data_IF_240161278977
#
_entry.id   IF_240161278977
#
_cell.length_a   1.000
_cell.length_b   1.000
_cell.length_c   1.000
_cell.angle_alpha   90.00
_cell.angle_beta   90.00
_cell.angle_gamma   90.00
#
_symmetry.space_group_name_H-M   'P 1'
#
loop_
_entity.id
_entity.type
_entity.pdbx_description
1 polymer ?
#
# COMPACT_ATOMS: atom_id res chain seq x y z
N UNK A 1 0.38 8.78 23.03
CA UNK A 1 -0.56 7.98 23.84
C UNK A 1 -0.26 6.80 23.62
N UNK A 2 -0.53 5.68 24.42
CA UNK A 2 0.03 4.34 24.84
C UNK A 2 -0.76 3.61 23.55
N UNK A 3 -2.12 3.70 22.78
CA UNK A 3 -2.30 3.31 21.76
C UNK A 3 -2.25 3.14 20.55
N UNK A 4 -1.37 4.35 20.68
CA UNK A 4 -0.58 4.73 19.23
C UNK A 4 0.54 3.95 19.53
N UNK A 5 1.66 3.63 20.67
CA UNK A 5 2.50 3.53 20.78
C UNK A 5 2.98 1.86 20.45
N UNK A 6 1.62 1.22 21.04
CA UNK A 6 1.29 -0.16 21.14
C UNK A 6 1.30 -0.82 19.45
N UNK A 7 0.44 0.36 18.76
CA UNK A 7 0.20 0.44 17.57
C UNK A 7 1.80 0.09 16.71
N UNK A 8 2.29 1.37 16.80
CA UNK A 8 3.72 1.18 16.11
C UNK A 8 4.66 -0.11 16.67
N UNK A 9 4.71 -0.64 17.86
CA UNK A 9 5.04 -1.95 17.73
C UNK A 9 4.77 -2.72 17.08
N UNK A 10 3.27 -3.20 17.06
CA UNK A 10 2.82 -3.94 15.96
C UNK A 10 3.40 -3.60 14.81
N UNK A 11 3.32 -2.16 14.14
CA UNK A 11 3.87 -2.13 12.51
C UNK A 11 5.17 -2.90 12.50
N UNK A 12 6.09 -2.34 13.52
CA UNK A 12 7.68 -2.82 13.49
C UNK A 12 7.88 -4.43 13.13
N UNK A 13 6.58 -5.30 14.08
CA UNK A 13 7.01 -6.59 13.80
C UNK A 13 5.94 -7.18 12.11
N UNK A 14 7.06 -6.61 11.22
CA UNK A 14 6.37 -6.91 10.10
C UNK A 14 6.32 -7.96 9.29
N UNK A 15 7.15 -9.40 10.35
CA UNK A 15 7.24 -10.89 9.59
C UNK A 15 5.98 -11.45 10.33
N UNK A 16 5.07 -10.86 11.05
CA UNK A 16 3.79 -11.94 11.51
C UNK A 16 2.59 -11.07 10.42
N UNK A 17 1.48 -11.88 10.19
CA UNK A 17 0.18 -11.34 9.77
C UNK A 17 -0.31 -9.97 10.38
N UNK A 18 0.12 -9.80 11.62
CA UNK A 18 -0.56 -8.71 12.73
C UNK A 18 0.16 -7.81 12.64
N UNK A 19 1.32 -7.98 12.57
CA UNK A 19 2.33 -6.85 12.13
C UNK A 19 2.12 -6.00 11.19
N UNK A 20 2.24 -7.12 10.11
CA UNK A 20 2.18 -6.12 8.74
C UNK A 20 0.59 -5.67 8.36
N UNK A 21 -0.49 -6.32 9.00
CA UNK A 21 -1.83 -5.36 9.11
C UNK A 21 -1.64 -4.03 9.46
N UNK A 22 -1.17 -3.76 10.78
CA UNK A 22 -0.44 -3.08 11.96
C UNK A 22 -0.08 -2.04 10.66
N UNK A 23 1.03 -2.58 10.00
CA UNK A 23 1.39 -1.65 9.41
C UNK A 23 1.54 -0.82 8.34
N UNK A 24 0.43 -1.72 7.58
CA UNK A 24 -0.49 -0.98 6.33
C UNK A 24 -1.87 0.16 7.29
N UNK A 25 -2.12 -0.42 7.73
CA UNK A 25 -2.86 0.75 8.81
C UNK A 25 -2.60 1.71 9.27
N UNK A 26 -1.20 1.58 10.13
CA UNK A 26 -0.39 3.27 10.52
C UNK A 26 -0.27 4.13 8.78
N UNK A 27 0.19 2.98 7.79
CA UNK A 27 0.34 3.63 6.11
C UNK A 27 -1.42 4.43 6.01
N UNK A 28 -2.07 3.72 6.18
CA UNK A 28 -3.27 4.28 5.63
C UNK A 28 -3.86 5.30 6.93
N UNK A 29 -3.68 5.22 7.75
CA UNK A 29 -3.73 6.72 8.91
C UNK A 29 -3.14 7.69 8.17
N UNK A 30 -2.23 7.77 7.49
CA UNK A 30 -1.15 9.24 7.05
C UNK A 30 -1.99 9.29 5.67
N UNK A 31 -2.53 8.03 4.68
CA UNK A 31 -2.90 8.69 3.48
C UNK A 31 -4.50 9.54 3.88
N UNK A 32 -5.43 9.39 4.82
CA UNK A 32 -6.47 9.62 5.39
C UNK A 32 -5.78 10.79 6.18
N UNK A 33 -5.03 11.82 6.23
CA UNK A 33 -4.63 12.48 6.86
C UNK A 33 -4.39 13.07 5.59
N UNK A 34 -3.68 12.81 4.27
CA UNK A 34 -3.17 13.52 3.31
C UNK A 34 -1.88 13.65 3.20
N UNK A 35 -1.10 12.80 4.36
CA UNK A 35 0.62 13.57 4.34
C UNK A 35 0.47 12.10 3.26
N UNK A 36 1.17 12.14 2.32
CA UNK A 36 1.57 11.48 1.22
C UNK A 36 2.94 11.44 1.47
N UNK A 37 3.46 12.79 1.14
CA UNK A 37 4.95 11.69 1.46
C UNK A 37 5.85 11.19 2.56
N UNK A 38 4.68 10.62 3.92
CA UNK A 38 5.24 10.15 4.68
C UNK A 38 4.61 8.56 4.52
N UNK A 39 2.95 8.77 3.78
CA UNK A 39 2.82 7.46 3.47
C UNK A 39 3.81 6.49 2.24
N UNK A 40 4.56 7.77 1.48
CA UNK A 40 5.53 6.96 0.58
C UNK A 40 6.94 6.38 1.24
N UNK A 41 7.24 7.53 2.34
CA UNK A 41 8.39 6.81 3.06
C UNK A 41 8.23 5.74 3.81
N UNK A 42 7.16 5.54 4.04
CA UNK A 42 6.90 4.32 5.08
C UNK A 42 6.41 3.19 4.06
N UNK A 43 5.84 3.71 3.18
CA UNK A 43 5.49 1.98 2.27
C UNK A 43 7.28 1.39 1.72
N UNK A 44 7.82 2.33 1.23
CA UNK A 44 9.27 2.10 1.96
C UNK A 44 9.95 1.64 2.32
N UNK A 45 9.86 1.84 3.50
CA UNK A 45 10.51 0.93 5.06
C UNK A 45 9.65 -0.24 4.98
N UNK A 46 8.23 -0.66 4.71
CA UNK A 46 7.78 -1.59 4.66
C UNK A 46 8.11 -2.64 3.45
N UNK A 47 8.60 -2.27 2.49
CA UNK A 47 9.19 -3.45 1.43
C UNK A 47 10.76 -3.25 2.14
N UNK A 48 11.36 -2.96 2.53
CA UNK A 48 12.82 -2.93 2.74
C UNK A 48 13.00 -3.68 3.72
N UNK A 49 11.73 -3.96 4.95
CA UNK A 49 11.79 -4.71 6.04
C UNK A 49 11.70 -6.19 5.91
N UNK A 50 11.67 -6.65 4.24
CA UNK A 50 11.41 -7.93 3.67
C UNK A 50 10.55 -9.01 4.32
N UNK A 51 9.29 -8.09 4.49
CA UNK A 51 8.08 -8.92 5.09
C UNK A 51 7.64 -9.97 4.50
N UNK A 52 7.37 -11.48 4.39
CA UNK A 52 6.71 -12.10 3.95
C UNK A 52 5.34 -11.82 3.91
N UNK A 53 4.53 -11.26 4.37
CA UNK A 53 3.25 -10.75 4.40
C UNK A 53 2.95 -9.92 2.89
N UNK A 54 3.21 -10.65 1.72
CA UNK A 54 2.98 -9.61 0.48
C UNK A 54 1.56 -9.45 0.74
N UNK A 55 0.41 -9.98 1.04
CA UNK A 55 -1.26 -9.58 0.86
C UNK A 55 -1.19 -8.10 1.35
N UNK A 56 -0.34 -8.07 2.64
CA UNK A 56 -0.33 -6.47 3.40
C UNK A 56 0.40 -5.45 2.36
N UNK A 57 1.93 -6.10 2.37
CA UNK A 57 2.44 -5.44 1.40
C UNK A 57 2.03 -5.01 0.28
N UNK A 58 1.16 -5.43 -0.94
CA UNK A 58 1.04 -5.43 -1.85
C UNK A 58 -0.34 -4.07 -1.73
N UNK A 59 -1.38 -4.14 -0.61
CA UNK A 59 -2.14 -3.37 -0.54
C UNK A 59 -1.46 -1.91 0.19
N UNK A 60 -0.08 -2.39 0.50
CA UNK A 60 0.45 -0.65 0.66
C UNK A 60 0.76 -0.17 -0.06
N UNK A 61 1.32 -1.07 -1.21
CA UNK A 61 1.70 -0.39 -2.60
C UNK A 61 0.58 0.11 -3.50
N UNK A 62 -0.85 -0.16 -3.13
CA UNK A 62 -1.97 0.19 -3.60
C UNK A 62 -2.32 1.66 -2.76
N UNK A 63 -1.63 2.06 -1.58
CA UNK A 63 -2.10 3.03 -0.82
C UNK A 63 -0.88 3.93 -1.83
N UNK A 64 0.51 3.62 -1.76
CA UNK A 64 1.62 4.30 -2.45
C UNK A 64 0.92 4.75 -4.00
N UNK A 65 0.38 3.86 -4.83
CA UNK A 65 -0.17 4.37 -6.31
C UNK A 65 -1.04 5.61 -6.25
N UNK A 66 -2.00 4.96 -4.93
CA UNK A 66 -2.82 6.18 -4.62
C UNK A 66 -2.94 7.68 -4.39
N UNK A 67 -1.47 7.69 -3.89
CA UNK A 67 -0.96 9.00 -3.24
C UNK A 67 0.06 9.11 -4.29
N UNK A 68 0.53 8.83 -5.23
CA UNK A 68 0.81 9.51 -6.12
C UNK A 68 0.17 10.20 -7.40
N UNK A 69 -1.25 9.21 -7.46
CA UNK A 69 -2.63 9.96 -7.96
C UNK A 69 -3.10 11.14 -7.34
N UNK A 70 -3.05 11.05 -6.22
CA UNK A 70 -3.72 12.65 -5.50
C UNK A 70 -2.79 13.83 -6.04
N UNK A 71 -1.27 13.33 -6.15
CA UNK A 71 -0.78 14.58 -6.51
C UNK A 71 -0.55 14.73 -7.90
N UNK A 72 -1.04 14.32 -8.52
CA UNK A 72 -1.14 14.22 -10.08
C UNK A 72 -0.20 14.08 -10.86
N UNK A 73 0.61 12.79 -9.59
CA UNK A 73 1.48 11.99 -10.28
C UNK A 73 1.23 10.78 -11.30
N UNK A 74 0.30 11.06 -12.32
CA UNK A 74 -0.06 9.89 -12.68
C UNK A 74 0.61 8.48 -13.14
N UNK A 75 2.04 9.15 -13.96
CA UNK A 75 2.71 8.16 -14.44
C UNK A 75 3.40 7.03 -13.36
N UNK A 76 4.07 7.64 -12.06
CA UNK A 76 4.55 6.92 -10.73
C UNK A 76 3.14 5.82 -10.34
N UNK A 77 1.60 7.02 -10.30
CA UNK A 77 1.04 5.94 -9.54
C UNK A 77 0.41 4.53 -10.68
N UNK A 78 0.45 4.90 -12.07
CA UNK A 78 0.23 3.68 -13.08
C UNK A 78 1.84 2.86 -13.29
N UNK A 79 3.02 3.16 -12.87
CA UNK A 79 3.75 2.25 -13.09
C UNK A 79 3.75 1.33 -11.47
N UNK A 80 3.37 2.15 -10.00
CA UNK A 80 2.96 1.44 -9.13
C UNK A 80 2.04 0.27 -9.37
N UNK A 81 0.94 0.33 -9.63
CA UNK A 81 -0.35 -0.25 -10.20
C UNK A 81 0.38 -1.33 -10.99
N UNK A 82 0.96 -1.63 -11.71
CA UNK A 82 1.67 -2.26 -12.81
C UNK A 82 2.63 -3.45 -11.89
N UNK A 83 2.87 -2.50 -11.37
CA UNK A 83 3.91 -3.32 -10.09
C UNK A 83 3.69 -4.45 -9.41
N UNK A 84 2.39 -3.84 -8.76
CA UNK A 84 1.49 -4.89 -7.74
C UNK A 84 1.16 -6.13 -8.68
N UNK A 85 0.68 -5.50 -9.99
CA UNK A 85 0.17 -6.52 -11.14
C UNK A 85 0.67 -7.62 -11.54
N UNK A 86 1.81 -7.25 -11.64
CA UNK A 86 2.84 -8.07 -12.47
C UNK A 86 3.92 -8.89 -11.53
N UNK A 87 3.70 -8.03 -10.48
CA UNK A 87 4.41 -8.89 -9.48
C UNK A 87 4.07 -10.06 -8.07
N UNK A 88 2.16 -9.59 -7.65
CA UNK A 88 1.36 -10.19 -6.63
C UNK A 88 0.89 -11.30 -7.39
N UNK A 89 1.20 -12.48 -6.51
CA UNK A 89 0.57 -13.50 -6.72
C UNK A 89 -0.94 -13.71 -5.84
N UNK A 90 -1.93 -13.90 -6.25
CA UNK A 90 -2.96 -14.26 -5.26
C UNK A 90 -2.80 -15.00 -3.90
N UNK A 91 -3.58 -14.93 -2.77
CA UNK A 91 -3.50 -15.82 -1.61
C UNK A 91 -4.20 -16.60 -1.80
N UNK A 92 -5.57 -16.23 -2.16
CA UNK A 92 -7.09 -17.24 -2.10
C UNK A 92 -8.39 -16.36 -2.89
N UNK A 93 -9.19 -17.03 -3.00
CA UNK A 93 -10.48 -16.34 -3.83
C UNK A 93 -11.17 -14.84 -2.97
N UNK A 94 -10.71 -14.88 -2.31
CA UNK A 94 -11.24 -13.63 -1.10
C UNK A 94 -10.17 -12.43 -1.14
N UNK A 95 -9.13 -12.76 -2.17
CA UNK A 95 -8.29 -12.02 -1.91
C UNK A 95 -8.64 -11.10 -3.25
N UNK A 96 -8.75 -9.70 -3.13
CA UNK A 96 -9.43 -8.39 -3.56
C UNK A 96 -8.22 -7.40 -4.19
N UNK A 97 -7.03 -7.68 -3.84
CA UNK A 97 -5.46 -7.18 -4.66
C UNK A 97 -5.94 -6.89 -6.10
N UNK A 98 -5.90 -8.14 -6.97
CA UNK A 98 -5.58 -7.69 -8.35
C UNK A 98 -7.25 -6.73 -8.95
N UNK A 99 -8.05 -7.35 -8.53
CA UNK A 99 -9.28 -6.49 -8.78
C UNK A 99 -9.18 -5.10 -8.41
N UNK A 100 -8.58 -4.67 -7.05
CA UNK A 100 -8.58 -3.53 -6.71
C UNK A 100 -7.30 -2.43 -7.51
N UNK A 101 -6.14 -3.14 -7.72
CA UNK A 101 -5.06 -2.25 -9.17
C UNK A 101 -5.97 -2.20 -10.71
N UNK A 102 -6.85 -3.43 -11.23
CA UNK A 102 -7.65 -3.20 -12.18
C UNK A 102 -8.33 -1.77 -12.38
N UNK A 103 -8.82 -1.70 -11.70
CA UNK A 103 -10.27 -1.06 -11.40
C UNK A 103 -9.11 0.64 -11.35
N UNK A 104 -7.76 0.92 -10.38
CA UNK A 104 -6.95 1.73 -10.74
C UNK A 104 -6.69 1.97 -11.68
N UNK A 105 -5.96 0.89 -12.72
CA UNK A 105 -5.53 0.97 -13.70
C UNK A 105 -6.59 1.61 -15.23
N UNK A 106 -7.57 1.10 -15.22
CA UNK A 106 -8.49 1.18 -16.08
C UNK A 106 -8.92 2.84 -15.53
N UNK A 107 -9.24 3.11 -14.69
CA UNK A 107 -9.57 5.05 -13.44
C UNK A 107 -8.61 5.70 -14.16
N UNK A 108 -6.79 5.49 -13.95
CA UNK A 108 -6.22 6.60 -14.66
C UNK A 108 -6.18 6.03 -16.46
N UNK A 109 -6.46 4.92 -17.50
CA UNK A 109 -6.07 5.31 -18.30
C UNK A 109 -7.54 5.82 -19.23
N UNK A 110 -8.40 6.52 -18.78
CA UNK A 110 -9.34 6.85 -18.57
C UNK A 110 -8.59 8.41 -18.16
N UNK A 111 -8.78 9.05 -17.33
CA UNK A 111 -8.07 10.12 -16.79
C UNK A 111 -6.94 10.47 -17.54
N UNK A 112 -5.94 9.55 -18.46
CA UNK A 112 -4.73 10.26 -19.03
C UNK A 112 -5.60 10.46 -20.52
N UNK A 113 -6.41 10.29 -20.86
CA UNK A 113 -7.41 10.73 -22.07
C UNK A 113 -6.90 11.97 -23.06
#
# INVERSE_FOLDING_TARGET
>A
SGAFDIFRKLASESSTPEGAEAAYLVIQDYFDKGDFTTVENKVYAFSDSGTGQTYWLAKAFILLGDSFAERGELKQAKATFESVRDGYTPEGKDDDVLDNVRMRLDKLAVMSE
#
